data_IF_147200466829
#
_entry.id   IF_147200466829
#
_cell.length_a   1.000
_cell.length_b   1.000
_cell.length_c   1.000
_cell.angle_alpha   90.00
_cell.angle_beta   90.00
_cell.angle_gamma   90.00
#
_symmetry.space_group_name_H-M   'P 1'
#
loop_
_entity.id
_entity.type
_entity.pdbx_description
1 polymer ?
#
# COMPACT_ATOMS: atom_id res chain seq x y z
N UNK A 1 -39.11 -20.46 -59.01
CA UNK A 1 -37.97 -21.03 -59.24
C UNK A 1 -37.29 -19.57 -59.42
N UNK A 2 -36.61 -19.27 -58.64
CA UNK A 2 -34.92 -19.58 -58.10
C UNK A 2 -35.12 -18.91 -57.14
N UNK A 3 -34.28 -19.16 -55.62
CA UNK A 3 -33.06 -20.17 -55.57
C UNK A 3 -32.36 -19.22 -54.24
N UNK A 4 -32.55 -19.47 -53.28
CA UNK A 4 -31.66 -18.84 -52.15
C UNK A 4 -30.17 -19.96 -52.20
N UNK A 5 -29.22 -18.76 -52.35
CA UNK A 5 -28.07 -19.24 -52.15
C UNK A 5 -27.28 -18.55 -51.06
N UNK A 6 -27.20 -18.87 -49.98
CA UNK A 6 -26.29 -18.90 -48.61
C UNK A 6 -25.12 -19.73 -49.06
N UNK A 7 -23.60 -18.51 -49.31
CA UNK A 7 -22.50 -20.04 -49.15
C UNK A 7 -22.17 -19.59 -48.03
N UNK A 8 -22.19 -20.83 -47.83
CA UNK A 8 -20.81 -21.40 -46.49
C UNK A 8 -19.59 -21.52 -46.71
N UNK A 9 -18.43 -21.00 -46.10
CA UNK A 9 -17.01 -21.24 -46.37
C UNK A 9 -16.81 -22.77 -46.30
N UNK A 10 -15.91 -22.97 -46.68
CA UNK A 10 -15.36 -24.49 -46.69
C UNK A 10 -15.29 -25.10 -45.18
N UNK A 11 -15.47 -25.86 -44.98
CA UNK A 11 -14.30 -27.18 -44.47
C UNK A 11 -13.02 -27.00 -43.49
N UNK A 12 -13.38 -26.33 -42.39
CA UNK A 12 -11.86 -26.31 -41.05
C UNK A 12 -11.60 -28.01 -41.41
N UNK A 13 -10.15 -28.17 -42.03
CA UNK A 13 -9.91 -29.63 -41.61
C UNK A 13 -9.69 -30.16 -40.33
N UNK A 14 -10.13 -31.36 -39.91
CA UNK A 14 -9.93 -31.49 -38.37
C UNK A 14 -9.24 -31.79 -37.85
N UNK A 15 -8.47 -31.56 -36.68
CA UNK A 15 -6.69 -32.11 -35.80
C UNK A 15 -6.87 -33.41 -35.98
N UNK A 16 -5.95 -34.42 -36.56
CA UNK A 16 -5.54 -35.66 -36.45
C UNK A 16 -5.07 -36.19 -35.07
N UNK A 17 -5.99 -37.10 -34.86
CA UNK A 17 -5.10 -37.90 -33.46
C UNK A 17 -4.59 -38.82 -34.08
N UNK A 18 -3.22 -38.97 -33.29
CA UNK A 18 -2.24 -39.67 -33.25
C UNK A 18 -1.20 -39.79 -32.23
N UNK A 19 -0.63 -41.25 -32.11
CA UNK A 19 -0.11 -41.42 -30.87
C UNK A 19 1.71 -41.01 -31.29
N UNK A 20 1.81 -39.96 -30.10
CA UNK A 20 3.36 -39.46 -30.46
C UNK A 20 4.18 -40.82 -30.17
N UNK A 21 5.08 -41.11 -31.63
CA UNK A 21 5.97 -41.92 -31.42
C UNK A 21 7.44 -42.06 -31.06
N UNK A 22 7.27 -41.84 -29.95
CA UNK A 22 8.16 -41.47 -28.75
C UNK A 22 9.74 -42.15 -28.62
N UNK A 23 9.76 -43.18 -29.48
CA UNK A 23 11.69 -43.90 -29.32
C UNK A 23 12.42 -43.22 -28.81
N UNK A 24 13.09 -42.41 -27.51
CA UNK A 24 14.31 -42.49 -27.62
C UNK A 24 14.34 -41.27 -27.76
N UNK A 25 14.28 -39.90 -27.33
CA UNK A 25 14.41 -38.46 -27.83
C UNK A 25 14.04 -37.68 -26.57
N UNK A 26 15.15 -38.02 -25.40
CA UNK A 26 14.94 -37.04 -24.55
C UNK A 26 15.48 -35.37 -24.45
N UNK A 27 16.28 -34.96 -25.47
CA UNK A 27 16.90 -33.76 -25.96
C UNK A 27 15.81 -32.77 -27.06
N UNK A 28 14.38 -33.93 -27.34
CA UNK A 28 13.43 -32.84 -28.45
C UNK A 28 13.06 -31.92 -27.86
N UNK A 29 12.80 -30.99 -28.60
CA UNK A 29 12.09 -29.73 -28.87
C UNK A 29 10.83 -29.99 -29.26
N UNK A 30 9.40 -29.73 -28.74
CA UNK A 30 8.07 -29.64 -28.56
C UNK A 30 7.31 -28.43 -28.45
N UNK A 31 6.52 -28.20 -29.36
CA UNK A 31 5.91 -27.02 -29.62
C UNK A 31 4.09 -27.37 -28.94
N UNK A 32 3.89 -26.89 -28.07
CA UNK A 32 2.49 -26.49 -27.62
C UNK A 32 1.81 -25.63 -27.15
N UNK A 33 0.52 -26.23 -27.57
CA UNK A 33 -0.59 -24.76 -27.53
C UNK A 33 -1.45 -25.11 -26.93
N UNK A 34 -1.56 -24.25 -25.98
CA UNK A 34 -2.48 -24.63 -24.38
C UNK A 34 -3.42 -23.40 -24.20
N UNK A 35 -4.73 -24.00 -25.12
CA UNK A 35 -5.74 -22.88 -24.86
C UNK A 35 -5.75 -21.14 -25.99
N UNK A 36 -5.00 -21.52 -26.95
CA UNK A 36 -4.22 -20.07 -27.46
C UNK A 36 -2.60 -19.33 -27.09
N UNK A 37 -2.48 -20.23 -26.01
CA UNK A 37 -1.18 -20.01 -25.57
C UNK A 37 0.14 -20.76 -26.16
N UNK A 38 1.04 -20.39 -27.20
CA UNK A 38 2.39 -20.83 -27.48
C UNK A 38 3.38 -20.91 -26.87
N UNK A 39 3.75 -22.49 -26.39
CA UNK A 39 5.02 -22.79 -25.71
C UNK A 39 6.07 -23.53 -26.80
N UNK A 40 6.85 -23.48 -25.89
CA UNK A 40 8.25 -24.20 -26.57
C UNK A 40 8.84 -24.96 -25.13
N UNK A 41 9.10 -26.24 -25.34
CA UNK A 41 9.74 -26.80 -24.30
C UNK A 41 10.34 -28.17 -24.91
N UNK A 42 11.23 -28.85 -23.76
CA UNK A 42 11.48 -30.23 -24.54
C UNK A 42 11.05 -31.49 -24.02
N UNK A 43 10.99 -32.53 -24.22
CA UNK A 43 10.59 -34.01 -23.83
C UNK A 43 10.87 -34.33 -22.25
N UNK A 44 11.95 -33.81 -22.15
CA UNK A 44 12.74 -34.18 -20.92
C UNK A 44 12.19 -33.57 -20.01
N UNK A 45 11.57 -31.96 -19.99
CA UNK A 45 10.80 -31.20 -18.82
C UNK A 45 9.54 -31.95 -18.61
N UNK A 46 9.25 -32.50 -19.78
CA UNK A 46 7.26 -32.79 -19.71
C UNK A 46 7.33 -34.11 -19.21
N UNK A 47 8.55 -35.08 -19.22
CA UNK A 47 8.38 -36.44 -18.82
C UNK A 47 9.07 -36.34 -17.52
N UNK A 48 10.25 -35.59 -16.60
CA UNK A 48 10.60 -35.33 -15.67
C UNK A 48 9.90 -36.26 -14.68
N UNK A 49 8.38 -35.37 -14.22
CA UNK A 49 7.67 -36.22 -13.48
C UNK A 49 7.23 -36.77 -13.87
N UNK A 50 6.20 -37.89 -12.78
CA UNK A 50 4.92 -38.92 -12.87
C UNK A 50 3.85 -37.87 -13.10
N UNK A 51 3.24 -37.34 -14.65
CA UNK A 51 2.07 -36.29 -14.19
C UNK A 51 1.14 -36.87 -15.71
N UNK A 52 0.02 -36.26 -15.94
CA UNK A 52 -0.58 -36.24 -16.99
C UNK A 52 0.45 -35.99 -18.50
N UNK A 53 1.39 -34.75 -18.29
CA UNK A 53 2.10 -35.02 -19.59
C UNK A 53 3.08 -35.42 -19.71
N UNK A 54 3.74 -36.17 -18.78
CA UNK A 54 4.69 -37.33 -19.21
C UNK A 54 3.77 -38.65 -19.94
N UNK A 55 2.51 -38.75 -19.46
CA UNK A 55 1.26 -39.65 -19.92
C UNK A 55 1.48 -39.71 -21.92
N UNK A 56 1.00 -38.20 -21.98
CA UNK A 56 0.68 -37.88 -23.52
C UNK A 56 2.37 -37.84 -24.28
N UNK A 57 3.63 -37.39 -23.50
CA UNK A 57 4.60 -37.24 -24.52
C UNK A 57 5.12 -39.16 -24.08
N UNK A 58 4.46 -39.63 -23.33
CA UNK A 58 5.26 -41.39 -23.32
C UNK A 58 4.90 -42.02 -24.38
N UNK A 59 4.07 -41.72 -25.33
CA UNK A 59 3.08 -42.15 -26.33
C UNK A 59 1.87 -43.30 -26.06
N UNK A 60 1.87 -43.27 -24.48
CA UNK A 60 0.74 -43.99 -23.51
C UNK A 60 -0.63 -43.44 -23.96
N UNK A 61 -0.71 -42.03 -24.31
CA UNK A 61 -1.85 -41.46 -24.45
C UNK A 61 -1.93 -40.91 -25.85
N UNK A 62 -2.98 -40.38 -26.62
CA UNK A 62 -3.47 -39.94 -27.66
C UNK A 62 -3.42 -38.65 -27.15
N UNK A 63 -2.50 -37.85 -28.02
CA UNK A 63 -2.30 -36.68 -28.37
C UNK A 63 -3.12 -35.98 -29.67
N UNK A 64 -4.18 -34.46 -29.74
CA UNK A 64 -4.09 -33.52 -30.93
C UNK A 64 -3.26 -32.83 -31.73
N UNK A 65 -3.16 -33.26 -32.14
CA UNK A 65 -2.30 -32.37 -33.10
C UNK A 65 -2.33 -31.39 -34.50
N UNK A 66 -2.39 -30.19 -34.41
CA UNK A 66 -2.57 -29.12 -35.66
C UNK A 66 -1.60 -30.00 -36.59
N UNK A 67 -2.16 -29.19 -38.31
CA UNK A 67 -1.77 -28.98 -39.60
C UNK A 67 0.56 -28.82 -39.28
N UNK A 68 0.08 -27.73 -38.26
CA UNK A 68 1.79 -26.90 -38.22
C UNK A 68 2.63 -27.86 -37.32
N UNK A 69 2.26 -29.21 -36.18
CA UNK A 69 2.77 -29.60 -35.56
C UNK A 69 2.23 -29.08 -33.73
N UNK A 70 2.19 -28.17 -33.47
CA UNK A 70 1.43 -28.09 -32.31
C UNK A 70 0.59 -29.02 -31.59
N UNK A 71 1.04 -29.58 -30.09
CA UNK A 71 0.08 -30.41 -29.16
C UNK A 71 -0.92 -29.46 -28.86
N UNK A 72 -2.09 -29.62 -28.92
CA UNK A 72 -3.41 -28.55 -28.89
C UNK A 72 -3.69 -29.51 -26.96
N UNK A 73 -3.86 -28.29 -26.50
CA UNK A 73 -4.40 -28.89 -24.97
C UNK A 73 -5.03 -27.80 -24.94
N UNK A 74 -6.47 -28.36 -24.62
CA UNK A 74 -7.66 -27.82 -23.92
C UNK A 74 -7.88 -27.10 -23.06
N UNK A 75 -7.28 -26.41 -22.20
CA UNK A 75 -6.80 -25.37 -21.14
C UNK A 75 -6.05 -23.94 -21.62
N UNK A 76 -6.51 -23.43 -19.98
CA UNK A 76 -6.01 -21.77 -20.03
C UNK A 76 -4.41 -22.14 -19.48
N UNK A 77 -3.91 -21.22 -20.85
CA UNK A 77 -2.73 -21.10 -21.00
C UNK A 77 -1.78 -20.20 -19.79
N UNK A 78 -2.65 -19.09 -19.15
CA UNK A 78 -2.13 -18.44 -18.04
C UNK A 78 -0.93 -18.53 -17.18
N UNK A 79 -1.92 -19.59 -16.91
CA UNK A 79 -0.38 -20.75 -15.67
C UNK A 79 0.79 -21.44 -16.31
N UNK A 80 0.21 -21.74 -17.28
CA UNK A 80 1.22 -23.45 -18.05
C UNK A 80 2.76 -22.85 -18.04
N UNK A 81 3.29 -21.56 -18.07
CA UNK A 81 4.84 -21.29 -17.77
C UNK A 81 5.47 -21.35 -16.59
N UNK A 82 4.08 -21.68 -15.53
CA UNK A 82 4.40 -21.51 -13.63
C UNK A 82 4.81 -23.41 -14.13
N UNK A 83 4.07 -23.74 -14.40
CA UNK A 83 3.60 -25.43 -14.79
C UNK A 83 4.97 -26.17 -15.28
N UNK A 84 5.19 -25.70 -16.22
CA UNK A 84 6.55 -25.77 -17.12
C UNK A 84 7.91 -25.47 -15.85
N UNK A 85 8.28 -24.16 -15.41
CA UNK A 85 8.76 -23.97 -14.29
C UNK A 85 8.86 -25.20 -13.30
N UNK A 86 8.20 -25.64 -12.63
CA UNK A 86 8.15 -26.36 -11.52
C UNK A 86 8.91 -27.85 -12.22
N UNK A 87 8.27 -28.06 -13.65
CA UNK A 87 8.84 -29.40 -14.37
C UNK A 87 9.92 -29.25 -14.53
N UNK A 88 10.38 -28.31 -14.51
CA UNK A 88 12.46 -28.13 -14.57
C UNK A 88 13.24 -28.10 -13.41
N UNK A 89 12.34 -27.00 -12.50
CA UNK A 89 13.22 -26.93 -11.33
C UNK A 89 13.08 -27.41 -9.92
N UNK A 90 11.82 -28.57 -9.98
CA UNK A 90 11.27 -29.22 -9.00
C UNK A 90 10.59 -28.00 -7.99
N UNK A 91 10.84 -26.85 -7.88
CA UNK A 91 10.41 -25.20 -7.14
C UNK A 91 9.69 -24.25 -8.19
N UNK A 92 9.03 -23.12 -7.44
CA UNK A 92 8.46 -22.05 -8.17
C UNK A 92 8.38 -21.23 -7.01
N UNK A 93 8.56 -19.97 -7.70
CA UNK A 93 7.98 -18.91 -6.56
C UNK A 93 6.33 -19.03 -6.62
N UNK A 94 5.53 -19.13 -6.22
CA UNK A 94 4.34 -19.15 -6.14
C UNK A 94 3.86 -17.23 -6.38
N UNK A 95 2.57 -17.22 -6.93
CA UNK A 95 2.46 -16.05 -7.07
C UNK A 95 1.79 -15.44 -5.41
N UNK A 96 1.59 -14.09 -5.39
CA UNK A 96 1.50 -13.27 -4.34
C UNK A 96 -0.59 -13.21 -3.74
N UNK A 97 -0.93 -13.10 -5.40
CA UNK A 97 -2.24 -13.43 -4.92
C UNK A 97 -3.26 -14.16 -4.80
N UNK A 98 -4.02 -14.28 -3.81
CA UNK A 98 -4.75 -15.71 -3.73
C UNK A 98 -5.28 -16.58 -4.49
N UNK A 99 -6.11 -15.41 -5.51
CA UNK A 99 -6.84 -15.82 -6.75
C UNK A 99 -6.19 -16.54 -7.98
N UNK A 100 -4.67 -15.79 -7.64
CA UNK A 100 -3.96 -16.87 -9.22
C UNK A 100 -3.18 -18.45 -8.18
N UNK A 101 -3.19 -18.29 -7.00
CA UNK A 101 -2.65 -19.40 -6.63
C UNK A 101 -4.00 -20.31 -6.53
N UNK A 102 -5.24 -20.01 -6.74
CA UNK A 102 -6.23 -21.44 -6.82
C UNK A 102 -6.22 -21.62 -8.04
N UNK A 103 -5.68 -20.63 -9.56
CA UNK A 103 -5.98 -21.19 -10.87
C UNK A 103 -4.92 -21.70 -10.76
N UNK A 104 -4.02 -21.29 -10.47
CA UNK A 104 -2.54 -22.30 -10.57
C UNK A 104 -2.78 -23.76 -9.69
N UNK A 105 -3.37 -23.87 -8.99
CA UNK A 105 -3.66 -24.87 -8.14
C UNK A 105 -4.64 -25.39 -9.05
N UNK A 106 -5.78 -25.24 -9.26
CA UNK A 106 -6.53 -25.48 -10.29
C UNK A 106 -6.07 -26.53 -11.76
N UNK A 107 -4.95 -25.87 -12.16
CA UNK A 107 -4.05 -26.28 -13.58
C UNK A 107 -3.13 -27.53 -12.86
N UNK A 108 -2.74 -27.52 -12.12
CA UNK A 108 -1.90 -28.39 -11.13
C UNK A 108 -2.55 -29.34 -10.89
N UNK A 109 -4.02 -29.74 -10.85
CA UNK A 109 -4.22 -30.83 -10.49
C UNK A 109 -4.87 -31.63 -12.00
N UNK A 110 -5.23 -30.53 -12.36
CA UNK A 110 -5.74 -31.19 -14.37
C UNK A 110 -4.04 -31.94 -14.47
N UNK A 111 -2.92 -31.08 -14.66
CA UNK A 111 -2.23 -31.73 -15.27
C UNK A 111 -1.63 -33.06 -14.37
N UNK A 112 -1.69 -33.60 -13.10
CA UNK A 112 -1.73 -34.62 -11.90
C UNK A 112 -0.24 -34.26 -11.47
N UNK A 113 -0.06 -32.92 -11.23
CA UNK A 113 1.31 -32.41 -10.21
C UNK A 113 1.49 -32.26 -8.82
N UNK A 114 1.32 -33.26 -8.40
CA UNK A 114 0.64 -33.48 -6.74
C UNK A 114 1.84 -32.31 -5.80
N UNK A 115 2.94 -32.70 -6.17
CA UNK A 115 4.40 -31.82 -5.52
C UNK A 115 3.62 -30.41 -5.16
N UNK A 116 3.32 -29.77 -6.46
CA UNK A 116 2.62 -28.32 -7.17
C UNK A 116 1.21 -28.19 -6.27
N UNK A 117 0.35 -29.30 -6.15
CA UNK A 117 -0.72 -28.92 -5.82
C UNK A 117 -0.44 -29.03 -3.66
N UNK A 118 0.21 -30.00 -3.17
CA UNK A 118 0.43 -29.76 -2.18
C UNK A 118 0.83 -27.82 -1.79
N UNK A 119 2.17 -27.85 -2.49
CA UNK A 119 2.89 -26.34 -2.25
C UNK A 119 1.51 -25.51 -2.15
N UNK A 120 0.69 -25.41 -3.23
CA UNK A 120 -0.42 -24.29 -3.62
C UNK A 120 -1.46 -24.76 -2.09
N UNK A 121 -1.63 -25.88 -1.70
CA UNK A 121 -2.75 -25.81 -0.53
C UNK A 121 -2.18 -25.20 0.90
N UNK A 122 -0.13 -25.56 0.88
CA UNK A 122 0.33 -24.85 2.25
C UNK A 122 0.05 -23.56 1.89
N UNK A 123 0.79 -22.95 1.09
CA UNK A 123 0.42 -21.46 0.78
C UNK A 123 -0.87 -20.95 1.20
N UNK A 124 -2.21 -21.70 0.21
CA UNK A 124 -3.66 -21.02 0.93
C UNK A 124 -4.01 -21.31 2.23
N UNK A 125 -3.41 -22.34 2.86
CA UNK A 125 -3.36 -22.56 4.75
C UNK A 125 -3.04 -21.43 5.23
N UNK A 126 -1.59 -20.87 4.72
CA UNK A 126 -1.23 -20.11 5.90
C UNK A 126 -1.68 -18.72 5.87
N UNK A 127 -2.14 -18.47 4.76
CA UNK A 127 -3.31 -17.36 4.68
C UNK A 127 -4.22 -17.20 4.76
N UNK A 128 -5.13 -18.39 5.28
CA UNK A 128 -6.57 -18.71 6.06
C UNK A 128 -6.70 -18.12 7.45
N UNK A 129 -5.86 -18.30 8.08
CA UNK A 129 -5.32 -18.24 9.54
C UNK A 129 -4.52 -16.83 9.83
N UNK A 130 -4.43 -15.95 8.61
CA UNK A 130 -4.03 -14.67 8.64
C UNK A 130 -4.99 -13.52 8.82
N UNK A 131 -5.29 -13.37 9.67
CA UNK A 131 -6.29 -11.45 10.17
C UNK A 131 -5.44 -10.68 9.33
N UNK A 132 -5.78 -10.10 8.78
CA UNK A 132 -4.90 -8.97 7.77
C UNK A 132 -5.48 -7.75 8.32
N UNK A 133 -4.85 -6.69 8.70
CA UNK A 133 -5.51 -5.85 9.63
C UNK A 133 -6.01 -4.63 9.12
N UNK A 134 -7.22 -4.19 8.59
CA UNK A 134 -8.05 -3.28 7.41
C UNK A 134 -7.10 -2.28 7.95
N UNK A 135 -6.44 -1.87 8.82
CA UNK A 135 -5.87 -0.52 9.29
C UNK A 135 -4.09 -0.51 10.00
N UNK A 136 -2.86 -0.61 9.64
CA UNK A 136 -1.91 -0.73 10.08
C UNK A 136 -1.17 0.57 10.43
N UNK A 137 -0.93 0.55 11.73
CA UNK A 137 -0.20 1.95 12.28
C UNK A 137 1.09 1.42 13.01
N UNK A 138 2.39 1.87 12.47
CA UNK A 138 3.79 1.04 12.93
C UNK A 138 3.79 1.99 13.92
N UNK A 139 4.62 1.37 14.95
CA UNK A 139 5.23 1.74 16.30
C UNK A 139 6.37 1.77 16.14
N UNK A 140 7.03 3.42 16.28
CA UNK A 140 8.55 3.26 15.89
C UNK A 140 9.03 3.11 17.07
N UNK A 141 10.44 2.49 17.07
CA UNK A 141 11.28 2.35 18.39
C UNK A 141 12.75 2.37 17.89
N UNK A 142 13.22 3.46 17.17
CA UNK A 142 14.25 3.82 16.49
C UNK A 142 14.35 4.62 15.55
N UNK A 143 15.14 5.94 15.80
CA UNK A 143 15.35 7.16 14.58
C UNK A 143 15.62 6.87 13.18
N UNK A 144 16.45 5.44 12.90
CA UNK A 144 16.19 5.14 11.73
C UNK A 144 15.25 4.59 11.38
N UNK A 145 14.47 4.04 12.13
CA UNK A 145 12.98 3.36 11.41
C UNK A 145 12.24 4.87 10.79
N UNK A 146 12.04 6.06 11.88
CA UNK A 146 11.43 6.93 11.43
C UNK A 146 11.91 8.03 10.55
N UNK A 147 13.15 7.92 10.04
CA UNK A 147 13.82 8.50 9.03
C UNK A 147 13.25 7.63 7.82
N UNK A 148 13.36 6.39 8.15
CA UNK A 148 13.23 5.68 6.65
C UNK A 148 11.87 5.27 6.65
N UNK A 149 10.62 5.05 7.37
CA UNK A 149 9.27 5.53 7.00
C UNK A 149 8.75 6.48 6.25
N UNK A 150 9.42 8.12 6.63
CA UNK A 150 9.13 9.50 6.45
C UNK A 150 9.77 9.49 5.12
N UNK A 151 10.72 9.26 4.74
CA UNK A 151 11.39 9.49 3.49
C UNK A 151 10.93 8.66 2.08
N UNK A 152 10.44 6.97 2.80
CA UNK A 152 10.15 6.18 1.61
C UNK A 152 8.77 6.48 1.46
N UNK A 153 7.98 7.29 2.35
CA UNK A 153 6.56 6.99 2.00
C UNK A 153 6.21 7.96 1.25
N UNK A 154 5.39 7.61 -0.59
CA UNK A 154 4.34 8.68 -1.08
C UNK A 154 3.50 8.98 -0.32
N UNK A 155 3.10 8.71 0.86
CA UNK A 155 1.73 9.41 1.11
C UNK A 155 1.99 10.36 2.39
N UNK A 156 1.49 11.80 2.57
CA UNK A 156 1.83 12.58 4.02
C UNK A 156 1.77 11.89 5.07
N UNK A 157 2.29 11.57 6.38
CA UNK A 157 2.88 10.84 7.55
C UNK A 157 2.01 11.78 8.34
N UNK A 158 1.63 11.48 9.41
CA UNK A 158 1.02 11.93 10.75
C UNK A 158 1.50 10.74 11.87
N UNK A 159 2.79 11.66 12.53
CA UNK A 159 3.38 11.16 13.96
C UNK A 159 2.70 11.47 15.16
N UNK A 160 1.97 10.74 15.94
CA UNK A 160 2.01 10.64 17.37
C UNK A 160 2.98 10.57 17.99
N UNK A 161 3.82 11.67 18.62
CA UNK A 161 4.28 11.17 19.61
C UNK A 161 3.75 10.64 21.33
N UNK A 162 3.62 10.45 21.92
CA UNK A 162 3.36 9.98 23.31
C UNK A 162 4.08 9.28 24.53
N UNK A 163 4.41 9.77 25.46
CA UNK A 163 5.60 9.05 26.21
C UNK A 163 4.55 9.12 27.81
N UNK A 164 4.13 8.98 28.80
CA UNK A 164 3.57 8.50 29.85
C UNK A 164 4.10 8.49 31.17
N UNK A 165 5.68 8.09 30.73
CA UNK A 165 6.74 8.01 31.76
C UNK A 165 7.23 8.82 31.94
N UNK A 166 7.47 9.60 30.91
CA UNK A 166 8.16 10.64 31.60
C UNK A 166 7.67 12.02 32.03
N UNK A 167 8.20 11.51 33.55
CA UNK A 167 7.39 12.58 34.58
C UNK A 167 8.19 13.69 34.59
N UNK A 168 9.20 14.49 33.54
CA UNK A 168 10.00 15.67 34.15
C UNK A 168 8.96 16.43 35.24
N UNK A 169 8.01 16.64 35.83
CA UNK A 169 7.54 17.61 36.21
C UNK A 169 5.64 16.75 36.50
N UNK A 170 5.36 17.04 37.57
CA UNK A 170 3.56 16.83 38.39
C UNK A 170 2.93 16.90 37.45
N UNK A 171 2.00 16.43 36.96
CA UNK A 171 0.54 16.86 36.10
C UNK A 171 -0.12 17.31 36.64
N UNK A 172 -1.18 18.44 35.89
CA UNK A 172 -2.32 18.64 36.60
C UNK A 172 -3.46 17.65 36.63
N UNK A 173 -4.49 17.66 37.60
CA UNK A 173 -5.65 16.99 37.31
C UNK A 173 -6.18 16.31 36.41
N UNK A 174 -6.14 16.94 35.11
CA UNK A 174 -6.70 16.91 33.74
C UNK A 174 -5.80 16.17 32.78
N UNK A 175 -4.63 16.11 32.65
CA UNK A 175 -3.55 16.27 31.96
C UNK A 175 -3.88 14.39 31.76
N UNK A 176 -3.67 13.73 32.17
CA UNK A 176 -3.89 12.05 32.28
C UNK A 176 -5.08 11.87 31.09
N UNK A 177 -6.55 12.93 31.17
CA UNK A 177 -7.99 12.35 30.49
C UNK A 177 -7.50 13.28 29.17
N UNK A 178 -6.70 13.97 28.98
CA UNK A 178 -5.73 15.07 27.65
C UNK A 178 -5.18 14.48 27.39
N UNK A 179 -4.57 13.26 27.58
CA UNK A 179 -3.47 12.62 26.80
C UNK A 179 -4.52 11.26 26.27
N UNK A 180 -5.75 10.54 26.87
CA UNK A 180 -5.92 9.67 26.22
C UNK A 180 -6.72 10.32 24.80
N UNK A 181 -7.49 11.51 25.24
CA UNK A 181 -8.04 12.28 23.93
C UNK A 181 -7.34 11.94 22.81
N UNK A 182 -5.76 12.45 23.21
CA UNK A 182 -5.02 12.67 22.06
C UNK A 182 -4.73 11.10 21.52
N UNK A 183 -4.81 10.15 22.09
CA UNK A 183 -4.50 8.92 21.60
C UNK A 183 -5.86 8.63 20.98
N UNK A 184 -6.91 8.87 21.85
CA UNK A 184 -8.43 8.40 21.02
C UNK A 184 -8.40 8.87 19.49
N UNK A 185 -8.14 10.30 19.53
CA UNK A 185 -8.39 10.62 18.33
C UNK A 185 -7.40 10.41 17.23
N UNK A 186 -5.83 10.20 17.65
CA UNK A 186 -5.35 9.46 16.33
C UNK A 186 -5.50 8.19 16.14
N UNK A 187 -6.14 7.43 16.79
CA UNK A 187 -6.95 6.24 16.34
C UNK A 187 -7.78 6.17 15.63
N UNK A 188 -9.13 7.36 15.96
CA UNK A 188 -10.58 7.62 14.56
C UNK A 188 -9.40 8.17 13.46
N UNK A 189 -8.53 9.34 13.39
CA UNK A 189 -8.11 9.71 12.10
C UNK A 189 -7.59 8.58 11.37
N UNK A 190 -6.30 7.68 12.23
CA UNK A 190 -5.69 6.93 11.40
C UNK A 190 -6.67 5.94 10.50
N UNK A 191 -8.05 5.49 11.19
CA UNK A 191 -8.68 4.54 10.53
C UNK A 191 -10.07 5.19 9.16
N UNK A 192 -10.21 6.40 9.49
CA UNK A 192 -10.97 7.63 8.74
C UNK A 192 -10.00 8.13 7.21
N UNK A 193 -8.61 7.96 7.56
CA UNK A 193 -7.97 8.44 6.19
C UNK A 193 -7.23 7.51 6.19
N UNK A 194 -7.21 6.14 6.11
CA UNK A 194 -7.08 4.91 5.89
C UNK A 194 -6.93 4.46 4.99
N UNK A 195 -5.53 4.39 4.25
CA UNK A 195 -4.94 4.10 3.08
C UNK A 195 -4.44 5.31 2.13
N UNK A 196 -4.79 6.77 2.55
CA UNK A 196 -4.24 8.05 2.08
C UNK A 196 -3.11 8.78 2.64
N UNK A 197 -3.50 8.34 4.39
CA UNK A 197 -2.11 9.25 5.20
C UNK A 197 -1.59 7.48 5.83
N UNK A 198 -0.16 7.96 6.24
CA UNK A 198 0.35 7.09 6.86
C UNK A 198 0.29 7.82 8.32
N UNK A 199 -0.14 7.11 9.21
CA UNK A 199 -0.15 6.93 10.88
C UNK A 199 0.87 6.79 11.20
N UNK A 200 1.94 6.74 12.24
CA UNK A 200 3.05 6.20 13.08
C UNK A 200 2.64 7.12 14.21
N UNK A 201 3.25 5.67 15.38
CA UNK A 201 3.30 6.32 16.72
C UNK A 201 4.78 6.08 17.20
N UNK A 202 5.42 7.03 17.89
CA UNK A 202 6.35 7.04 18.23
C UNK A 202 6.35 7.50 19.85
N UNK A 203 7.13 6.08 20.47
CA UNK A 203 7.51 6.07 21.39
C UNK A 203 8.70 6.17 22.14
N UNK A 204 9.84 7.14 21.19
CA UNK A 204 10.97 6.78 21.85
C UNK A 204 11.63 8.37 22.08
N UNK A 205 10.94 9.48 21.68
CA UNK A 205 10.91 10.82 21.61
C UNK A 205 11.21 11.22 23.71
N UNK A 206 11.24 12.16 23.70
CA UNK A 206 11.37 13.04 25.08
C UNK A 206 10.73 14.00 25.32
N UNK A 207 9.31 14.39 24.64
CA UNK A 207 8.16 14.75 24.43
C UNK A 207 7.24 14.00 25.54
N UNK A 208 6.10 14.16 25.80
CA UNK A 208 5.58 14.12 26.46
C UNK A 208 4.02 13.49 25.61
N UNK A 209 3.83 14.66 24.88
CA UNK A 209 2.44 14.18 23.71
C UNK A 209 3.00 15.72 22.59
N UNK A 210 3.30 15.23 21.13
CA UNK A 210 3.05 16.05 20.33
C UNK A 210 3.13 15.67 19.23
N UNK A 211 2.39 16.06 18.41
CA UNK A 211 2.15 15.81 16.75
C UNK A 211 2.62 16.18 15.93
N UNK A 212 3.06 15.32 15.12
CA UNK A 212 4.04 15.87 13.85
C UNK A 212 3.53 15.68 12.69
N UNK A 213 3.84 16.71 11.72
CA UNK A 213 2.92 16.45 10.25
C UNK A 213 4.03 16.28 8.94
N UNK A 214 3.74 15.35 8.32
CA UNK A 214 4.83 15.52 7.08
C UNK A 214 4.18 15.10 5.62
N UNK A 215 4.68 15.75 5.23
CA UNK A 215 4.15 15.92 3.17
C UNK A 215 5.53 15.81 2.49
N UNK A 216 5.69 14.97 1.28
CA UNK A 216 6.65 14.60 0.56
C UNK A 216 8.01 14.33 1.44
N UNK A 217 8.24 13.81 2.32
CA UNK A 217 9.35 13.34 3.38
C UNK A 217 9.75 14.44 4.13
N UNK A 218 9.14 15.77 4.16
CA UNK A 218 9.57 16.98 5.18
C UNK A 218 8.72 17.52 6.21
N UNK A 219 9.06 17.77 7.40
CA UNK A 219 8.15 18.32 8.22
C UNK A 219 7.61 19.45 7.69
N UNK A 220 6.19 19.38 7.79
CA UNK A 220 5.54 20.68 7.68
C UNK A 220 4.77 21.38 8.85
N UNK A 221 4.50 20.86 10.39
CA UNK A 221 3.75 21.59 11.17
C UNK A 221 3.88 20.24 12.41
N UNK A 222 4.06 21.26 13.45
CA UNK A 222 4.09 20.38 14.87
C UNK A 222 3.06 21.31 16.11
N UNK A 223 2.05 19.80 16.60
CA UNK A 223 1.22 20.40 17.30
C UNK A 223 1.99 19.94 19.03
N UNK A 224 2.55 20.95 19.86
CA UNK A 224 2.81 20.76 21.06
C UNK A 224 1.68 20.58 21.91
N UNK A 225 1.20 19.36 22.74
CA UNK A 225 -0.02 19.12 23.55
C UNK A 225 0.68 19.39 25.04
N UNK A 226 1.82 19.97 25.11
CA UNK A 226 2.13 20.48 26.59
C UNK A 226 2.48 22.14 26.79
N UNK A 227 2.28 22.16 28.28
CA UNK A 227 2.34 23.61 28.81
C UNK A 227 2.75 23.40 29.83
N UNK A 228 3.72 24.77 30.30
CA UNK A 228 4.00 24.32 32.10
C UNK A 228 3.23 25.84 32.80
N UNK A 229 2.91 25.35 33.20
CA UNK A 229 1.83 26.48 34.49
C UNK A 229 3.16 26.40 35.75
N UNK A 230 3.05 27.38 36.38
CA UNK A 230 3.25 27.30 37.89
C UNK A 230 2.34 27.38 38.99
N UNK A 231 2.31 26.41 39.32
CA UNK A 231 1.55 26.41 40.98
C UNK A 231 2.23 27.50 41.98
N UNK A 232 1.53 27.67 42.86
CA UNK A 232 2.14 28.05 44.24
C UNK A 232 3.42 27.85 44.75
N UNK A 233 3.48 26.14 44.75
CA UNK A 233 4.22 25.46 45.58
C UNK A 233 4.99 25.07 44.46
N UNK A 234 4.82 24.00 43.06
CA UNK A 234 5.51 23.66 42.51
C UNK A 234 5.28 23.77 40.61
N UNK A 235 6.56 24.03 40.35
CA UNK A 235 6.30 23.24 38.18
C UNK A 235 5.24 22.02 37.83
N UNK A 236 4.55 22.55 37.27
CA UNK A 236 3.54 21.40 36.70
C UNK A 236 3.35 21.62 35.26
N UNK A 237 3.00 20.36 34.80
CA UNK A 237 2.88 20.09 33.50
C UNK A 237 1.63 19.64 33.08
N UNK A 238 0.87 20.49 32.26
CA UNK A 238 -0.38 20.49 31.89
C UNK A 238 -0.15 19.97 29.98
N UNK A 239 -1.12 18.55 30.40
CA UNK A 239 -1.32 18.25 28.98
C UNK A 239 -2.47 18.67 28.29
N UNK A 240 -2.34 19.38 26.99
CA UNK A 240 -3.93 19.87 26.38
C UNK A 240 -4.31 19.03 25.22
N UNK A 241 -5.01 19.45 24.64
CA UNK A 241 -5.87 18.42 23.49
C UNK A 241 -6.79 19.35 22.82
N UNK A 242 -5.57 19.81 21.46
CA UNK A 242 -5.62 20.98 20.68
C UNK A 242 -6.44 20.27 19.55
N UNK A 243 -7.68 19.73 19.76
CA UNK A 243 -8.70 19.16 19.09
C UNK A 243 -8.83 19.62 17.31
N UNK A 244 -9.13 20.92 17.51
CA UNK A 244 -8.98 21.63 16.24
C UNK A 244 -8.00 22.18 15.51
N UNK A 245 -6.84 22.46 15.94
CA UNK A 245 -5.89 22.68 15.32
C UNK A 245 -4.96 21.10 14.94
N UNK A 246 -4.86 20.07 15.53
CA UNK A 246 -4.91 18.28 14.99
C UNK A 246 -5.66 18.26 13.89
N UNK A 247 -6.85 18.47 13.73
CA UNK A 247 -7.68 18.12 12.67
C UNK A 247 -7.44 19.09 11.42
N UNK A 248 -7.11 20.06 11.54
CA UNK A 248 -6.36 21.42 10.62
C UNK A 248 -5.64 20.86 9.92
N UNK A 249 -4.53 20.84 10.50
CA UNK A 249 -3.30 20.31 9.94
C UNK A 249 -3.24 18.90 9.56
N UNK A 250 -4.14 18.03 9.64
CA UNK A 250 -4.05 16.96 9.33
C UNK A 250 -5.11 17.18 7.98
N UNK A 251 -5.95 17.76 8.13
CA UNK A 251 -6.50 17.86 6.30
C UNK A 251 -5.62 18.71 5.94
N UNK A 252 -4.83 19.45 6.22
CA UNK A 252 -3.70 20.33 5.97
C UNK A 252 -2.92 19.33 5.22
N UNK A 253 -1.99 18.18 5.49
CA UNK A 253 -1.40 17.28 4.59
C UNK A 253 -1.80 16.46 3.67
N UNK A 254 -3.31 16.28 3.64
CA UNK A 254 -3.57 15.98 2.35
C UNK A 254 -3.21 16.67 1.04
N UNK A 255 -2.88 17.80 0.89
CA UNK A 255 -2.64 18.50 0.42
C UNK A 255 -1.09 18.57 -0.63
N UNK A 256 -0.63 16.79 0.07
CA UNK A 256 0.54 16.39 -0.25
C UNK A 256 0.58 14.48 -1.07
N UNK A 257 -1.08 14.59 -1.10
CA UNK A 257 -1.06 13.05 -1.15
C UNK A 257 -0.71 13.14 -2.67
N UNK A 258 -0.05 13.97 -3.56
CA UNK A 258 0.21 13.93 -4.69
C UNK A 258 1.28 14.31 -5.40
N UNK A 259 2.23 13.66 -5.33
CA UNK A 259 3.48 13.96 -6.27
C UNK A 259 3.11 15.01 -7.26
N UNK A 260 3.75 16.24 -7.13
CA UNK A 260 3.87 17.79 -7.89
C UNK A 260 4.37 17.14 -9.19
N UNK A 261 3.04 16.69 -10.78
CA UNK A 261 3.86 16.60 -11.59
C UNK A 261 4.38 18.21 -12.21
N UNK A 262 5.42 18.14 -12.81
CA UNK A 262 5.76 19.08 -12.79
C UNK A 262 5.15 20.25 -13.78
N UNK A 263 5.35 21.43 -13.32
CA UNK A 263 4.29 22.64 -13.86
C UNK A 263 4.27 22.94 -15.49
N UNK A 264 5.21 21.92 -15.87
CA UNK A 264 5.06 22.36 -17.55
C UNK A 264 3.89 22.37 -18.39
N UNK A 265 2.92 21.28 -17.92
CA UNK A 265 1.34 20.99 -18.03
C UNK A 265 0.33 22.04 -18.01
N UNK A 266 0.81 22.80 -16.36
CA UNK A 266 0.12 23.77 -16.28
C UNK A 266 -0.13 25.22 -16.85
N UNK A 267 1.31 25.49 -17.06
CA UNK A 267 1.83 26.64 -17.99
C UNK A 267 1.29 26.87 -19.24
N UNK A 268 0.97 25.45 -19.94
CA UNK A 268 0.34 25.07 -21.39
C UNK A 268 -0.98 25.81 -21.41
N UNK A 269 -1.63 25.84 -20.67
CA UNK A 269 -3.52 25.27 -20.40
C UNK A 269 -3.50 27.01 -20.44
N UNK A 270 -2.95 27.46 -19.14
CA UNK A 270 -3.13 28.73 -18.84
C UNK A 270 -2.59 30.30 -19.55
N UNK A 271 -1.10 29.88 -20.45
CA UNK A 271 -0.24 31.12 -20.93
C UNK A 271 -1.29 31.52 -22.15
N UNK A 272 -2.07 31.12 -23.12
CA UNK A 272 -2.95 31.98 -24.27
C UNK A 272 -3.36 32.92 -23.33
N UNK A 273 -3.53 33.22 -22.31
CA UNK A 273 -4.32 34.72 -22.16
C UNK A 273 -3.70 35.62 -20.82
N UNK A 274 -2.50 35.85 -20.39
CA UNK A 274 -2.33 36.54 -19.61
C UNK A 274 -0.80 37.51 -19.85
N UNK A 275 -0.54 38.43 -21.26
CA UNK A 275 0.20 39.96 -21.06
C UNK A 275 0.01 40.53 -19.62
N UNK A 276 1.44 40.48 -18.69
CA UNK A 276 1.11 41.24 -17.56
C UNK A 276 0.51 40.92 -16.25
N UNK A 277 1.35 40.19 -15.43
CA UNK A 277 1.19 40.26 -13.67
C UNK A 277 3.09 40.20 -13.64
N UNK A 278 3.16 41.01 -12.66
CA UNK A 278 4.94 41.35 -11.63
C UNK A 278 5.03 39.99 -11.23
N UNK A 279 6.55 39.87 -11.17
CA UNK A 279 7.22 38.74 -10.33
C UNK A 279 7.10 39.40 -8.54
N UNK A 280 6.50 39.20 -8.11
CA UNK A 280 6.68 39.55 -6.36
C UNK A 280 5.68 38.67 -5.57
N UNK A 281 4.87 38.21 -5.78
CA UNK A 281 3.98 36.89 -4.72
C UNK A 281 3.98 35.96 -4.52
N UNK A 282 4.49 35.50 -5.60
CA UNK A 282 4.59 33.73 -5.44
C UNK A 282 5.97 33.52 -4.88
N UNK A 283 7.11 34.13 -5.16
CA UNK A 283 8.28 33.74 -4.01
C UNK A 283 8.14 33.65 -2.62
N UNK A 284 7.27 35.14 -2.11
CA UNK A 284 7.55 35.23 -0.71
C UNK A 284 6.26 33.87 -0.24
N UNK A 285 5.42 33.22 -1.06
CA UNK A 285 4.15 32.78 -0.79
C UNK A 285 5.42 31.25 -0.99
N UNK A 286 6.27 31.06 -1.67
CA UNK A 286 6.72 29.51 -1.68
C UNK A 286 7.83 29.60 -0.66
N UNK A 287 8.66 30.49 0.27
CA UNK A 287 9.57 30.67 1.19
C UNK A 287 8.34 30.49 2.76
N UNK A 288 7.31 30.66 2.42
CA UNK A 288 6.36 30.57 3.69
C UNK A 288 6.23 29.54 4.18
N UNK A 289 6.27 28.56 2.58
CA UNK A 289 5.39 27.08 2.92
C UNK A 289 6.73 25.82 3.42
N UNK A 290 7.73 26.46 3.54
CA UNK A 290 8.90 25.55 3.62
C UNK A 290 9.54 25.74 5.28
N UNK A 291 9.06 26.99 5.64
CA UNK A 291 9.05 27.22 7.20
C UNK A 291 7.69 26.21 7.88
N UNK A 292 8.42 24.98 8.53
CA UNK A 292 7.81 24.23 10.07
C UNK A 292 6.81 24.93 10.85
N UNK A 293 5.67 25.18 10.60
CA UNK A 293 4.75 25.37 11.19
C UNK A 293 4.45 24.96 13.13
N UNK A 294 5.22 25.90 13.96
CA UNK A 294 5.17 25.10 15.48
C UNK A 294 3.91 25.43 16.03
N UNK A 295 2.79 24.93 16.63
CA UNK A 295 2.04 25.62 17.12
C UNK A 295 1.80 24.68 18.37
N UNK A 296 1.81 26.27 19.76
CA UNK A 296 2.21 25.95 20.86
C UNK A 296 0.37 26.56 21.32
N UNK A 297 0.24 25.36 22.60
CA UNK A 297 -1.25 25.81 22.91
C UNK A 297 -1.27 26.86 23.39
N UNK A 298 -2.10 28.02 23.48
CA UNK A 298 -1.78 29.78 24.18
C UNK A 298 -2.05 29.38 25.55
N UNK A 299 -1.20 30.21 25.94
CA UNK A 299 -1.49 30.02 27.94
C UNK A 299 -2.77 31.11 28.18
N UNK A 300 -4.50 30.78 28.19
CA UNK A 300 -4.89 31.62 28.25
C UNK A 300 -4.75 31.59 30.05
N UNK A 301 -4.06 32.81 30.23
CA UNK A 301 -4.04 33.42 31.61
C UNK A 301 -5.60 33.73 32.47
N UNK A 302 -5.97 32.94 33.45
CA UNK A 302 -7.39 33.29 33.83
C UNK A 302 -7.15 34.46 35.20
N UNK A 303 -6.46 35.53 34.91
CA UNK A 303 -6.46 36.92 35.58
C UNK A 303 -6.08 37.55 34.67
N UNK A 304 -7.23 38.34 33.92
CA UNK A 304 -7.46 39.15 33.54
C UNK A 304 -9.00 40.21 33.75
N UNK A 305 -10.09 39.87 34.99
CA UNK A 305 -11.47 40.15 34.60
C UNK A 305 -11.66 41.24 36.24
N UNK A 306 -10.38 41.71 37.00
CA UNK A 306 -10.96 43.00 37.87
C UNK A 306 -10.89 44.41 37.01
N UNK A 307 -12.52 44.79 36.81
CA UNK A 307 -12.70 46.09 36.83
C UNK A 307 -11.91 47.25 37.47
N UNK A 308 -10.68 47.74 37.27
CA UNK A 308 -10.60 48.98 37.89
C UNK A 308 -11.38 50.12 37.48
N UNK A 309 -13.04 49.97 38.32
CA UNK A 309 -13.57 51.03 38.25
C UNK A 309 -13.10 52.06 39.34
N UNK A 310 -12.82 53.28 39.14
CA UNK A 310 -12.28 54.55 40.17
C UNK A 310 -13.27 54.87 40.72
N UNK A 311 -13.42 54.86 42.04
CA UNK A 311 -14.34 55.86 43.08
C UNK A 311 -13.14 56.83 43.61
N UNK A 312 -13.15 57.83 43.02
CA UNK A 312 -12.56 59.35 43.62
C UNK A 312 -13.56 59.84 44.97
N UNK A 313 -12.73 60.28 45.28
CA UNK A 313 -12.66 60.31 46.89
C UNK A 313 -13.59 61.37 46.79
N UNK A 314 -14.77 61.98 47.21
CA UNK A 314 -15.00 63.04 48.01
C UNK A 314 -14.77 63.37 49.53
N UNK A 315 -13.98 64.51 49.59
CA UNK A 315 -14.40 64.92 51.02
C UNK A 315 -15.77 66.02 50.69
N UNK A 316 -16.57 66.05 52.00
CA UNK A 316 -16.98 66.77 53.21
C UNK A 316 -18.10 66.34 54.12
#
# INVERSE_FOLDING_TARGET
>A
MSGDTCLCPASGAKPKLSGFKGGGLGNKYVQLNVGGSLYYTTVRALTRHDTMLKAMFSGRMEVLTDKEGWILIDRCGKHFGTILNYLRDDTIILPQNRQEIKELMAEAKYYLIQGLVNMCQTALQDKKDSYQPVCNVPVITSLKEEERLIESSTKPVVKLLYNRSNNKYSYTSNSDDHLLKNIELFDKLSLRFNGRVLFIKDVIGDEICCWSFYGQGRKLAEVCCTSIVYATEKKQTKVEFPEARIYEETLNVLLYETPRVPDNSLLEATSRNRSQASPSEDEETFELRDRVRRIHVKRYSTYDDRQLGHQSAHRD
#
